data_IF_560946898205
#
_entry.id   IF_560946898205
#
_cell.length_a   1.000
_cell.length_b   1.000
_cell.length_c   1.000
_cell.angle_alpha   90.00
_cell.angle_beta   90.00
_cell.angle_gamma   90.00
#
_symmetry.space_group_name_H-M   'P 1'
#
loop_
_entity.id
_entity.type
_entity.pdbx_description
1 polymer ?
#
# COMPACT_ATOMS: atom_id res chain seq x y z
N UNK A 1 -15.89 19.00 -3.73
CA UNK A 1 -14.89 18.78 -4.53
C UNK A 1 -14.64 17.55 -5.00
N UNK A 2 -14.92 17.37 -6.45
CA UNK A 2 -15.08 16.38 -7.28
C UNK A 2 -13.43 15.73 -7.41
N UNK A 3 -12.75 14.95 -6.81
CA UNK A 3 -11.27 14.40 -7.04
C UNK A 3 -11.74 13.47 -8.13
N UNK A 4 -11.38 13.97 -9.20
CA UNK A 4 -11.44 13.08 -10.52
C UNK A 4 -10.36 12.69 -10.64
N UNK A 5 -9.37 12.05 -9.32
CA UNK A 5 -8.08 11.37 -9.69
C UNK A 5 -8.27 9.89 -10.41
N UNK A 6 -7.64 10.09 -11.42
CA UNK A 6 -6.97 8.36 -12.25
C UNK A 6 -6.44 7.85 -11.89
N UNK A 7 -6.99 6.42 -10.99
CA UNK A 7 -6.05 5.19 -10.69
C UNK A 7 -5.85 4.35 -11.68
N UNK A 8 -4.47 4.76 -11.57
CA UNK A 8 -3.88 2.95 -12.41
C UNK A 8 -3.56 2.14 -11.51
N UNK A 9 -3.88 1.20 -11.69
CA UNK A 9 -3.76 -0.53 -10.88
C UNK A 9 -2.39 -1.06 -11.58
N UNK A 10 -1.55 -1.08 -11.75
CA UNK A 10 0.29 -1.54 -12.29
C UNK A 10 -0.15 -2.86 -12.42
N UNK A 11 -0.01 -3.68 -10.64
CA UNK A 11 0.12 -4.72 -10.61
C UNK A 11 -0.77 -5.37 -9.11
N UNK A 12 -0.89 -6.46 -9.43
CA UNK A 12 -1.67 -7.26 -7.83
C UNK A 12 -0.58 -8.30 -7.68
N UNK A 13 -0.16 -8.57 -6.06
CA UNK A 13 0.79 -9.40 -6.47
C UNK A 13 0.28 -10.22 -4.42
N UNK A 14 -0.87 -10.87 -4.50
CA UNK A 14 -1.26 -11.28 -3.15
C UNK A 14 -2.06 -10.09 -2.09
N UNK A 15 -1.22 -9.63 -1.45
CA UNK A 15 -2.08 -9.29 -0.53
C UNK A 15 -1.32 -7.82 -0.98
N UNK A 16 -0.69 -7.35 -1.61
CA UNK A 16 -0.29 -5.75 -2.19
C UNK A 16 -1.00 -5.54 -3.93
N UNK A 17 -1.29 -4.53 -4.15
CA UNK A 17 -1.42 -3.78 -5.19
C UNK A 17 -0.69 -2.52 -4.95
N UNK A 18 -0.15 -1.95 -6.01
CA UNK A 18 0.07 -1.05 -6.63
C UNK A 18 -0.31 -0.30 -7.75
N UNK A 19 -0.55 0.96 -7.44
CA UNK A 19 -1.42 2.01 -8.00
C UNK A 19 -0.51 3.38 -8.10
N UNK A 20 -0.60 3.90 -9.11
CA UNK A 20 -0.32 5.06 -9.86
C UNK A 20 -1.79 6.69 -9.19
N UNK A 21 -1.45 7.12 -8.49
CA UNK A 21 -2.16 8.61 -8.67
C UNK A 21 -1.44 9.97 -8.69
N UNK A 22 -1.66 10.56 -9.67
CA UNK A 22 -1.08 12.39 -10.19
C UNK A 22 0.79 11.88 -9.94
N UNK A 23 1.01 10.82 -10.84
CA UNK A 23 2.50 10.22 -10.98
C UNK A 23 3.04 9.86 -10.15
N UNK A 24 2.47 9.66 -8.96
CA UNK A 24 3.51 8.80 -7.62
C UNK A 24 2.73 7.54 -7.26
N UNK A 25 3.33 6.63 -7.35
CA UNK A 25 3.45 5.32 -6.87
C UNK A 25 2.97 4.77 -5.77
N UNK A 26 1.68 4.46 -5.24
CA UNK A 26 1.58 3.84 -3.65
C UNK A 26 1.28 2.26 -4.08
N UNK A 27 1.56 1.84 -2.46
CA UNK A 27 1.25 0.32 -2.75
C UNK A 27 -0.05 -0.03 -1.73
N UNK A 28 -1.04 -0.59 -2.08
CA UNK A 28 -2.12 -1.08 -0.84
C UNK A 28 -1.85 -2.09 -0.50
N UNK A 29 -1.20 -2.56 0.88
CA UNK A 29 -1.54 -3.67 1.75
C UNK A 29 -3.14 -4.19 1.88
N UNK A 30 -3.56 -4.97 1.55
CA UNK A 30 -5.07 -5.92 2.29
C UNK A 30 -4.98 -7.12 1.98
N UNK A 31 -5.30 -7.14 3.26
CA UNK A 31 -6.14 -8.26 4.44
C UNK A 31 -7.29 -8.81 4.41
N UNK A 32 -7.73 -9.55 4.23
CA UNK A 32 -9.15 -9.56 4.58
C UNK A 32 -10.14 -7.77 5.09
N UNK A 33 -10.62 -7.51 5.86
CA UNK A 33 -10.71 -6.27 6.11
C UNK A 33 -9.91 -5.45 6.54
N UNK A 34 -8.54 -5.66 6.72
CA UNK A 34 -7.62 -4.85 7.04
C UNK A 34 -6.76 -4.24 5.50
N UNK A 35 -6.51 -2.97 5.81
CA UNK A 35 -5.63 -2.37 4.45
C UNK A 35 -4.86 -1.21 4.97
N UNK A 36 -3.77 -1.15 4.35
CA UNK A 36 -2.90 0.03 4.24
C UNK A 36 -2.03 0.90 3.54
N UNK A 37 -2.10 2.10 3.06
CA UNK A 37 -1.09 2.59 2.35
C UNK A 37 0.27 2.09 2.48
N UNK A 38 1.07 1.77 2.05
CA UNK A 38 2.31 1.84 2.01
C UNK A 38 2.71 2.70 1.34
N UNK A 39 4.54 3.85 1.87
CA UNK A 39 5.24 4.29 1.16
C UNK A 39 5.73 3.90 0.08
N UNK A 40 5.85 4.86 -0.97
CA UNK A 40 6.31 4.82 -2.18
C UNK A 40 7.42 4.22 -2.54
N UNK A 41 8.27 4.45 -1.38
CA UNK A 41 9.67 4.54 -1.24
C UNK A 41 9.96 2.70 -0.65
N UNK A 42 9.85 1.96 -1.87
CA UNK A 42 10.45 0.38 -1.72
C UNK A 42 11.68 0.29 -0.65
N UNK A 43 12.77 1.13 -0.88
CA UNK A 43 13.74 1.31 0.05
C UNK A 43 13.87 1.17 1.55
N UNK A 44 12.89 1.33 1.69
CA UNK A 44 12.65 1.46 3.11
C UNK A 44 11.60 0.75 3.73
N UNK A 45 12.06 -0.98 3.43
CA UNK A 45 11.54 -2.43 3.75
C UNK A 45 11.21 -2.32 5.47
N UNK A 46 11.51 -1.58 6.02
CA UNK A 46 11.53 -1.76 7.93
C UNK A 46 10.51 -1.17 8.41
N UNK A 47 10.09 0.26 7.46
CA UNK A 47 9.09 1.21 7.76
C UNK A 47 7.46 0.61 7.40
N UNK A 48 7.43 -0.42 6.22
CA UNK A 48 6.77 -0.80 5.98
C UNK A 48 5.92 -2.32 6.47
N UNK A 49 7.61 -2.85 6.79
CA UNK A 49 7.25 -4.18 7.66
C UNK A 49 6.58 -4.26 8.78
N UNK A 50 7.07 -2.82 9.68
CA UNK A 50 6.38 -2.42 10.98
C UNK A 50 4.89 -1.95 10.67
N UNK A 51 4.26 -1.35 9.78
CA UNK A 51 3.04 -0.79 9.77
C UNK A 51 2.39 -2.18 9.56
N UNK A 52 2.64 -3.05 8.53
CA UNK A 52 2.26 -4.61 8.07
C UNK A 52 2.07 -5.20 10.00
N UNK A 53 2.80 -5.02 10.30
CA UNK A 53 3.10 -5.87 11.77
C UNK A 53 2.07 -5.05 12.34
N UNK A 54 1.87 -4.12 13.10
CA UNK A 54 0.86 -3.47 13.81
C UNK A 54 -0.38 -3.59 13.20
N UNK A 55 -0.65 -3.78 11.80
CA UNK A 55 -1.63 -3.87 11.16
C UNK A 55 -2.50 -5.10 11.68
N UNK A 56 -1.38 -6.52 11.68
CA UNK A 56 -1.92 -7.71 11.45
C UNK A 56 -1.69 -7.86 13.11
N UNK A 57 -1.43 -6.84 14.00
CA UNK A 57 -1.18 -7.28 15.80
C UNK A 57 -0.09 -8.44 15.42
N UNK A 58 1.08 -8.63 14.89
CA UNK A 58 1.72 -9.92 15.09
C UNK A 58 3.50 -9.23 15.30
N UNK A 59 3.85 -9.64 16.02
CA UNK A 59 5.09 -9.16 16.45
C UNK A 59 6.13 -9.20 14.96
N UNK A 60 7.37 -8.57 14.80
CA UNK A 60 8.23 -8.05 14.01
C UNK A 60 9.00 -9.61 13.54
#
# INVERSE_FOLDING_TARGET
MKISKTMTTHNQHGTFNWFEVDGETYILFKVGNTSALLNRHYDDVTEQQNTIYRLLDTPP
#
